data_IF_900368989778
#
_entry.id   IF_900368989778
#
_cell.length_a   1.000
_cell.length_b   1.000
_cell.length_c   1.000
_cell.angle_alpha   90.00
_cell.angle_beta   90.00
_cell.angle_gamma   90.00
#
_symmetry.space_group_name_H-M   'P 1'
#
loop_
_entity.id
_entity.type
_entity.pdbx_description
1 polymer ?
#
# COMPACT_ATOMS: atom_id res chain seq x y z
N UNK A 1 4.25 -11.93 -36.54
CA UNK A 1 3.15 -12.93 -35.69
C UNK A 1 3.98 -12.85 -34.23
N UNK A 2 5.31 -12.95 -34.01
CA UNK A 2 5.89 -12.89 -33.10
C UNK A 2 5.89 -11.49 -32.48
N UNK A 3 6.35 -10.79 -32.96
CA UNK A 3 5.90 -9.22 -32.26
C UNK A 3 4.55 -8.98 -31.56
N UNK A 4 3.26 -9.54 -31.86
CA UNK A 4 2.07 -9.11 -31.33
C UNK A 4 1.62 -10.27 -30.41
N UNK A 5 2.73 -11.41 -30.53
CA UNK A 5 2.41 -12.34 -29.06
C UNK A 5 3.24 -11.56 -27.98
N UNK A 6 4.62 -11.13 -28.60
CA UNK A 6 5.29 -10.55 -27.54
C UNK A 6 4.33 -9.68 -26.93
N UNK A 7 3.52 -8.44 -27.15
CA UNK A 7 3.07 -7.31 -27.12
C UNK A 7 2.43 -8.15 -25.87
N UNK A 8 1.25 -9.05 -26.34
CA UNK A 8 0.65 -9.91 -25.60
C UNK A 8 0.91 -10.64 -24.36
N UNK A 9 2.15 -11.32 -24.43
CA UNK A 9 2.63 -12.11 -23.69
C UNK A 9 3.03 -11.02 -22.30
N UNK A 10 3.67 -9.95 -22.81
CA UNK A 10 4.29 -8.60 -21.30
C UNK A 10 2.71 -7.93 -20.80
N UNK A 11 1.96 -7.95 -21.77
CA UNK A 11 0.81 -7.19 -21.13
C UNK A 11 0.06 -7.87 -20.14
N UNK A 12 -0.26 -9.50 -20.15
CA UNK A 12 -0.41 -10.59 -19.33
C UNK A 12 0.64 -10.65 -18.50
N UNK A 13 1.88 -10.66 -18.25
CA UNK A 13 2.48 -10.71 -17.82
C UNK A 13 2.57 -9.56 -16.22
N UNK A 14 2.32 -8.07 -16.99
CA UNK A 14 2.22 -6.82 -16.43
C UNK A 14 1.20 -6.72 -15.27
N UNK A 15 -0.14 -7.36 -15.64
CA UNK A 15 -1.27 -7.02 -15.53
C UNK A 15 -1.64 -8.26 -14.12
N UNK A 16 -0.17 -9.82 -14.12
CA UNK A 16 -0.56 -10.70 -13.41
C UNK A 16 0.23 -9.98 -12.22
N UNK A 17 1.31 -9.63 -12.83
CA UNK A 17 2.14 -9.51 -11.56
C UNK A 17 1.79 -7.93 -10.51
N UNK A 18 1.24 -7.29 -11.17
CA UNK A 18 0.44 -6.41 -10.58
C UNK A 18 -0.71 -6.29 -9.41
N UNK A 19 -1.46 -7.22 -10.29
CA UNK A 19 -2.99 -7.47 -9.91
C UNK A 19 -3.08 -8.91 -9.29
N UNK A 20 -2.17 -9.64 -9.39
CA UNK A 20 -2.53 -11.10 -9.52
C UNK A 20 -3.78 -11.91 -10.34
N UNK A 21 -4.59 -11.05 -10.48
CA UNK A 21 -5.93 -11.42 -11.15
C UNK A 21 -5.81 -10.91 -13.05
N UNK A 22 -5.24 -9.68 -13.50
CA UNK A 22 -5.47 -9.00 -14.36
C UNK A 22 -5.17 -9.97 -15.24
N UNK A 23 -3.80 -10.44 -15.64
CA UNK A 23 -3.98 -11.32 -16.64
C UNK A 23 -5.01 -12.72 -17.03
N UNK A 24 -5.29 -13.25 -16.63
CA UNK A 24 -6.40 -13.99 -16.36
C UNK A 24 -7.96 -13.01 -17.00
N UNK A 25 -8.23 -11.48 -16.45
CA UNK A 25 -8.89 -11.24 -16.74
C UNK A 25 -8.90 -10.57 -18.00
N UNK A 26 -7.86 -9.65 -18.51
CA UNK A 26 -6.91 -9.92 -19.98
C UNK A 26 -7.56 -11.24 -20.87
N UNK A 27 -7.13 -12.73 -20.68
CA UNK A 27 -6.96 -13.32 -21.34
C UNK A 27 -9.00 -13.66 -21.62
N UNK A 28 -9.67 -13.28 -20.65
CA UNK A 28 -11.09 -13.27 -20.79
C UNK A 28 -11.98 -12.35 -21.63
N UNK A 29 -11.26 -11.13 -21.73
CA UNK A 29 -11.27 -9.52 -22.27
C UNK A 29 -10.88 -9.70 -23.39
N UNK A 30 -9.71 -9.79 -24.35
CA UNK A 30 -9.21 -10.32 -24.98
C UNK A 30 -10.21 -10.81 -26.48
N UNK A 31 -10.92 -12.10 -26.35
CA UNK A 31 -12.02 -12.17 -27.25
C UNK A 31 -13.10 -10.98 -28.10
N UNK A 32 -13.64 -10.35 -26.32
CA UNK A 32 -14.18 -9.34 -26.78
C UNK A 32 -14.08 -8.33 -27.17
N UNK A 33 -12.41 -7.75 -26.82
CA UNK A 33 -12.11 -6.56 -27.43
C UNK A 33 -12.06 -6.73 -29.21
N UNK A 34 -11.11 -7.99 -29.53
CA UNK A 34 -11.22 -8.37 -30.90
C UNK A 34 -12.57 -8.04 -31.49
N UNK A 35 -14.14 -8.55 -30.75
CA UNK A 35 -15.57 -8.50 -31.57
C UNK A 35 -15.27 -7.00 -31.70
N UNK A 36 -15.09 -5.83 -30.42
CA UNK A 36 -15.46 -4.14 -30.59
C UNK A 36 -14.40 -3.57 -31.63
N UNK A 37 -13.42 -4.68 -31.47
CA UNK A 37 -12.33 -4.16 -32.50
C UNK A 37 -13.26 -3.96 -34.24
N UNK A 38 -14.01 -5.16 -34.55
CA UNK A 38 -14.48 -5.50 -35.93
C UNK A 38 -16.06 -4.42 -36.15
N UNK A 39 -16.44 -4.67 -34.98
CA UNK A 39 -17.86 -3.44 -34.95
C UNK A 39 -17.83 -2.51 -35.65
N UNK A 40 -17.20 -1.68 -34.62
CA UNK A 40 -16.67 -0.26 -34.52
C UNK A 40 -15.63 0.66 -35.21
N UNK A 41 -16.62 0.64 -36.32
CA UNK A 41 -15.37 1.72 -37.33
C UNK A 41 -14.75 3.38 -36.87
N UNK A 42 -15.04 3.92 -36.07
CA UNK A 42 -14.69 4.65 -35.53
C UNK A 42 -13.48 4.69 -34.47
N UNK A 43 -12.01 4.75 -35.05
CA UNK A 43 -11.08 3.98 -34.18
C UNK A 43 -10.94 4.53 -32.75
N UNK A 44 -11.31 5.71 -32.69
CA UNK A 44 -11.24 6.46 -31.12
C UNK A 44 -12.14 5.81 -30.13
N UNK A 45 -13.68 5.88 -30.79
CA UNK A 45 -14.49 5.24 -29.77
C UNK A 45 -14.32 3.67 -30.01
N UNK A 46 -13.74 3.17 -30.91
CA UNK A 46 -13.27 1.45 -30.27
C UNK A 46 -12.54 1.30 -29.48
N UNK A 47 -11.44 2.42 -29.24
CA UNK A 47 -10.33 2.43 -28.11
C UNK A 47 -11.02 3.07 -26.78
N UNK A 48 -11.87 3.53 -26.52
CA UNK A 48 -12.37 3.87 -25.82
C UNK A 48 -13.39 2.70 -25.49
N UNK A 49 -14.62 2.08 -26.07
CA UNK A 49 -15.41 1.10 -26.00
C UNK A 49 -14.37 0.06 -24.81
N UNK A 50 -13.72 -0.21 -25.72
CA UNK A 50 -12.73 -1.26 -25.77
C UNK A 50 -12.09 -1.03 -24.17
N UNK A 51 -11.44 0.03 -23.81
CA UNK A 51 -10.78 0.38 -22.64
C UNK A 51 -12.03 0.06 -21.20
N UNK A 52 -13.36 1.17 -21.72
CA UNK A 52 -14.13 1.03 -20.50
C UNK A 52 -15.09 -0.81 -20.08
N UNK A 53 -14.88 -1.57 -21.22
CA UNK A 53 -15.04 -2.87 -20.97
C UNK A 53 -14.57 -3.38 -20.36
N UNK A 54 -12.79 -3.16 -20.65
CA UNK A 54 -11.69 -3.94 -19.69
C UNK A 54 -11.35 -3.20 -18.05
N UNK A 55 -11.83 -2.18 -18.31
CA UNK A 55 -11.92 -1.73 -16.52
C UNK A 55 -13.27 -2.06 -16.04
N UNK A 56 -14.44 -2.22 -16.86
CA UNK A 56 -15.53 -2.81 -16.02
C UNK A 56 -14.86 -3.95 -15.49
N UNK A 57 -14.76 -4.80 -16.29
CA UNK A 57 -14.35 -6.07 -16.08
C UNK A 57 -13.15 -6.35 -15.01
N UNK A 58 -12.65 -5.22 -14.82
CA UNK A 58 -11.38 -5.32 -13.88
C UNK A 58 -12.23 -4.95 -12.54
N UNK A 59 -12.94 -4.18 -12.91
CA UNK A 59 -13.74 -3.71 -11.17
C UNK A 59 -14.60 -4.72 -10.78
N UNK A 60 -15.44 -5.48 -11.91
CA UNK A 60 -16.16 -6.40 -11.49
C UNK A 60 -15.55 -7.88 -11.00
N UNK A 61 -14.34 -7.69 -11.62
CA UNK A 61 -13.36 -8.84 -11.05
C UNK A 61 -12.73 -8.73 -9.43
N UNK A 62 -12.35 -7.36 -9.23
CA UNK A 62 -11.82 -7.16 -7.91
C UNK A 62 -12.63 -7.07 -6.72
N UNK A 63 -13.93 -5.88 -7.32
CA UNK A 63 -14.85 -6.01 -6.24
C UNK A 63 -15.96 -6.80 -5.67
N UNK A 64 -16.25 -7.94 -6.91
CA UNK A 64 -17.39 -8.74 -6.68
C UNK A 64 -17.23 -10.12 -6.60
N UNK A 65 -16.27 -10.58 -7.89
CA UNK A 65 -15.50 -11.81 -7.83
C UNK A 65 -14.61 -12.25 -6.86
N UNK A 66 -13.48 -11.68 -6.25
CA UNK A 66 -12.05 -11.89 -5.71
C UNK A 66 -12.67 -11.94 -4.34
N UNK A 67 -12.71 -11.19 -3.48
CA UNK A 67 -13.46 -10.98 -2.31
C UNK A 67 -13.98 -12.54 -1.89
N UNK A 68 -15.38 -12.76 -2.26
CA UNK A 68 -15.71 -14.04 -1.63
C UNK A 68 -14.46 -15.57 -2.31
N UNK A 69 -14.10 -15.67 -2.80
CA UNK A 69 -12.99 -16.13 -3.37
C UNK A 69 -11.82 -16.67 -2.60
N UNK A 70 -11.48 -14.91 -2.41
CA UNK A 70 -10.13 -15.10 -1.28
C UNK A 70 -10.42 -15.52 0.28
N UNK A 71 -11.44 -15.54 0.35
CA UNK A 71 -11.78 -15.87 1.80
C UNK A 71 -11.45 -17.40 2.02
N UNK A 72 -11.74 -18.31 0.80
CA UNK A 72 -11.26 -19.64 0.90
C UNK A 72 -9.60 -20.00 1.01
N UNK A 73 -8.37 -19.02 0.51
CA UNK A 73 -7.42 -18.86 0.93
C UNK A 73 -7.07 -18.31 2.07
N UNK A 74 -7.80 -18.00 3.33
CA UNK A 74 -7.92 -17.13 4.37
C UNK A 74 -7.53 -15.81 4.26
N UNK A 75 -7.82 -15.21 3.23
CA UNK A 75 -7.46 -14.19 2.64
C UNK A 75 -9.24 -13.43 2.94
N UNK A 76 -8.69 -11.59 3.58
CA UNK A 76 -9.77 -11.22 4.06
C UNK A 76 -9.71 -10.02 2.90
N UNK A 77 -10.34 -8.98 2.45
CA UNK A 77 -10.24 -7.81 1.79
C UNK A 77 -10.20 -6.38 3.28
N UNK A 78 -9.14 -5.43 3.42
CA UNK A 78 -9.00 -4.73 4.24
C UNK A 78 -10.47 -3.86 3.81
N UNK A 79 -11.04 -3.12 4.36
CA UNK A 79 -12.65 -1.85 4.34
C UNK A 79 -12.00 -0.83 3.21
N UNK A 80 -12.93 -0.73 2.55
CA UNK A 80 -12.96 -0.01 0.98
C UNK A 80 -12.92 1.55 1.56
N UNK A 81 -13.76 1.76 2.38
CA UNK A 81 -14.12 3.22 3.33
C UNK A 81 -13.90 3.83 4.72
N UNK A 82 -13.71 4.32 4.59
CA UNK A 82 -13.67 4.55 6.61
C UNK A 82 -15.30 4.75 6.92
N UNK A 83 -15.69 4.78 7.83
CA UNK A 83 -16.76 4.81 8.80
C UNK A 83 -16.56 5.17 10.31
N UNK A 84 -17.35 5.17 10.59
CA UNK A 84 -17.48 5.40 12.62
C UNK A 84 -17.16 4.05 13.37
N UNK A 85 -17.43 3.07 12.97
CA UNK A 85 -17.31 1.97 13.59
C UNK A 85 -15.91 1.41 12.64
N UNK A 86 -15.12 2.10 11.25
CA UNK A 86 -14.10 1.20 10.67
C UNK A 86 -13.42 2.85 10.21
N UNK A 87 -12.66 3.22 11.15
CA UNK A 87 -11.86 4.53 10.14
C UNK A 87 -10.52 4.07 9.65
N UNK A 88 -10.56 3.26 8.52
CA UNK A 88 -9.49 2.40 8.74
C UNK A 88 -10.14 2.34 6.65
N UNK A 89 -9.28 2.86 5.73
CA UNK A 89 -9.59 2.84 4.34
C UNK A 89 -7.95 2.86 3.02
N UNK A 90 -8.20 2.95 1.70
CA UNK A 90 -6.95 2.33 1.20
C UNK A 90 -6.70 4.11 0.90
N UNK A 91 -5.45 4.34 1.30
CA UNK A 91 -4.87 5.32 0.78
C UNK A 91 -4.73 5.37 -0.83
N UNK A 92 -5.33 4.81 -1.32
CA UNK A 92 -5.20 4.96 -3.25
C UNK A 92 -5.72 4.09 -3.46
N UNK A 93 -7.29 3.87 -4.21
CA UNK A 93 -7.90 3.28 -5.02
C UNK A 93 -6.81 1.90 -5.92
N UNK A 94 -5.64 2.46 -5.92
CA UNK A 94 -4.65 1.49 -6.80
C UNK A 94 -4.76 0.01 -6.13
N UNK A 95 -4.64 0.24 -5.00
CA UNK A 95 -4.89 -0.83 -3.75
C UNK A 95 -5.55 -1.96 -4.11
N UNK A 96 -6.93 -1.32 -4.13
CA UNK A 96 -7.82 -2.33 -4.26
C UNK A 96 -8.34 -2.42 -5.83
N UNK A 97 -7.96 -1.22 -6.46
CA UNK A 97 -7.98 -1.96 -8.65
C UNK A 97 -6.95 -3.24 -8.54
N UNK A 98 -5.92 -3.03 -8.15
CA UNK A 98 -4.61 -3.82 -8.37
C UNK A 98 -5.04 -5.17 -6.93
N UNK A 99 -5.99 -5.54 -6.14
CA UNK A 99 -6.16 -6.49 -5.21
C UNK A 99 -4.76 -6.62 -4.51
N UNK A 100 -4.48 -5.20 -3.75
CA UNK A 100 -3.07 -5.58 -3.18
C UNK A 100 -3.36 -5.50 -1.94
N UNK A 101 -4.71 -5.23 -1.47
CA UNK A 101 -5.87 -4.88 0.09
C UNK A 101 -6.16 -6.20 0.71
N UNK A 102 -5.41 -7.12 0.82
CA UNK A 102 -6.24 -8.76 1.09
C UNK A 102 -4.90 -8.81 2.46
N UNK A 103 -5.36 -9.47 3.04
CA UNK A 103 -4.49 -10.11 4.45
C UNK A 103 -5.45 -10.77 4.88
N UNK A 104 -4.94 -11.60 6.25
CA UNK A 104 -5.44 -12.67 7.42
C UNK A 104 -6.21 -11.77 7.83
N UNK A 105 -7.38 -12.51 8.92
CA UNK A 105 -8.32 -11.73 9.48
C UNK A 105 -7.48 -11.53 10.72
N UNK A 106 -6.77 -12.00 11.40
CA UNK A 106 -5.97 -11.47 12.38
C UNK A 106 -5.36 -9.94 12.50
N UNK A 107 -5.11 -10.16 11.12
CA UNK A 107 -4.35 -8.40 11.26
C UNK A 107 -4.85 -7.33 10.68
N UNK A 108 -6.33 -7.92 9.71
CA UNK A 108 -7.78 -7.13 9.72
C UNK A 108 -8.42 -6.45 10.54
N UNK A 109 -8.12 -7.39 11.82
CA UNK A 109 -8.63 -6.91 13.12
C UNK A 109 -7.90 -6.13 13.78
N UNK A 110 -6.74 -6.47 13.95
CA UNK A 110 -5.81 -5.50 14.58
C UNK A 110 -6.14 -4.16 14.14
N UNK A 111 -5.68 -4.28 12.29
CA UNK A 111 -5.84 -2.64 11.71
C UNK A 111 -6.91 -1.82 11.82
N UNK A 112 -8.25 -2.63 12.34
CA UNK A 112 -9.42 -1.52 12.59
C UNK A 112 -9.27 -1.23 14.08
N UNK A 113 -8.93 -2.58 14.95
CA UNK A 113 -8.83 -1.69 16.52
C UNK A 113 -8.34 -0.57 16.27
N UNK A 114 -6.72 -0.99 15.53
CA UNK A 114 -5.99 0.15 15.96
C UNK A 114 -6.52 1.57 15.45
N UNK A 115 -7.34 1.75 14.61
CA UNK A 115 -7.64 3.02 13.64
C UNK A 115 -8.87 3.57 14.50
N UNK A 116 -9.54 2.53 15.14
CA UNK A 116 -10.68 2.64 16.11
C UNK A 116 -9.99 3.65 17.15
N UNK A 117 -8.91 2.65 17.64
CA UNK A 117 -8.05 3.31 18.70
C UNK A 117 -7.49 5.05 18.29
N UNK A 118 -6.83 5.24 17.25
CA UNK A 118 -6.31 6.05 16.95
C UNK A 118 -7.07 7.34 16.72
N UNK A 119 -8.72 6.81 16.37
CA UNK A 119 -9.84 8.03 15.99
C UNK A 119 -10.52 8.57 17.28
N UNK A 120 -10.36 7.44 18.45
CA UNK A 120 -10.56 7.91 19.59
C UNK A 120 -9.65 8.98 20.57
N UNK A 121 -8.49 9.03 20.16
CA UNK A 121 -7.79 9.68 20.59
C UNK A 121 -7.63 10.88 19.77
N UNK A 122 -7.68 10.88 18.44
CA UNK A 122 -7.42 11.84 17.60
C UNK A 122 -8.88 11.98 16.78
N UNK A 123 -9.67 12.95 17.31
CA UNK A 123 -10.47 12.98 16.62
C UNK A 123 -10.62 13.24 14.93
N UNK A 124 -11.20 12.75 14.34
CA UNK A 124 -11.50 12.73 13.34
C UNK A 124 -10.14 12.51 12.15
N UNK A 125 -9.16 11.89 12.62
CA UNK A 125 -7.78 10.96 11.86
C UNK A 125 -8.48 9.52 11.46
N UNK A 126 -7.96 9.51 10.23
CA UNK A 126 -8.10 8.40 9.99
C UNK A 126 -7.17 7.21 9.90
N UNK A 127 -6.91 6.35 9.63
CA UNK A 127 -5.74 5.08 9.51
C UNK A 127 -5.65 4.58 8.18
N UNK A 128 -5.16 4.84 7.03
CA UNK A 128 -4.39 4.86 5.54
C UNK A 128 -3.76 3.46 5.40
N UNK A 129 -4.11 2.68 4.94
CA UNK A 129 -3.62 1.81 4.53
C UNK A 129 -2.82 1.58 3.02
N UNK A 130 -1.93 1.23 3.01
CA UNK A 130 -0.75 1.30 1.14
C UNK A 130 -0.86 -0.55 0.74
N UNK A 131 0.35 -0.79 0.49
CA UNK A 131 0.06 -2.38 0.42
C UNK A 131 -0.11 -3.26 1.43
N UNK A 132 -0.96 -4.17 1.15
CA UNK A 132 -0.79 -5.47 1.87
C UNK A 132 -0.15 -6.43 1.01
N UNK A 133 -1.43 -7.31 1.40
CA UNK A 133 -0.89 -8.35 0.34
C UNK A 133 -2.11 -8.73 -0.62
N UNK A 134 -2.04 -10.08 -1.98
CA UNK A 134 -2.85 -10.35 -2.94
C UNK A 134 -4.10 -11.39 -2.10
N UNK A 135 -4.57 -11.43 -2.97
CA UNK A 135 -6.02 -12.38 -2.58
C UNK A 135 -5.82 -13.85 -2.23
N UNK A 136 -4.55 -14.71 -3.10
CA UNK A 136 -4.43 -15.83 -3.58
C UNK A 136 -3.08 -16.49 -3.36
N UNK A 137 -2.96 -17.74 -2.61
CA UNK A 137 -1.89 -18.59 -2.41
C UNK A 137 -1.00 -17.61 -1.40
N UNK A 138 -0.18 -18.74 -0.95
CA UNK A 138 0.82 -17.75 -0.32
C UNK A 138 2.65 -17.98 -1.32
N UNK A 139 3.22 -16.74 -1.06
CA UNK A 139 4.73 -17.03 -1.87
C UNK A 139 4.04 -16.19 -3.07
N UNK A 140 3.07 -15.34 -3.74
CA UNK A 140 3.31 -14.64 -5.04
C UNK A 140 3.62 -13.22 -4.86
N UNK A 141 4.62 -12.82 -5.60
CA UNK A 141 5.71 -12.13 -5.01
C UNK A 141 4.63 -10.15 -5.42
N UNK A 142 4.60 -9.76 -4.33
CA UNK A 142 4.22 -8.25 -4.36
C UNK A 142 5.35 -7.28 -4.71
N UNK A 143 5.78 -7.12 -6.00
CA UNK A 143 6.45 -6.00 -6.07
C UNK A 143 6.36 -4.26 -5.94
N UNK A 144 7.06 -3.78 -5.37
CA UNK A 144 8.64 -3.96 -4.71
C UNK A 144 8.58 -5.00 -3.35
N UNK A 145 7.20 -4.77 -2.65
CA UNK A 145 6.88 -4.98 -1.26
C UNK A 145 7.20 -6.79 -0.98
N UNK A 146 7.98 -7.31 -1.30
CA UNK A 146 8.41 -8.98 -1.67
C UNK A 146 7.98 -9.54 -0.56
N UNK A 147 8.27 -8.84 0.81
CA UNK A 147 7.19 -9.93 2.30
C UNK A 147 6.07 -9.84 2.00
N UNK A 148 5.44 -9.19 1.54
CA UNK A 148 4.35 -8.93 1.75
C UNK A 148 2.94 -10.27 1.02
N UNK A 149 3.84 -11.18 0.82
CA UNK A 149 3.24 -12.85 0.00
C UNK A 149 2.26 -13.43 0.93
N UNK A 150 2.44 -13.54 2.32
CA UNK A 150 1.43 -14.33 3.19
C UNK A 150 0.06 -13.88 4.07
N UNK A 151 0.07 -12.17 3.80
CA UNK A 151 -1.10 -11.48 3.90
C UNK A 151 -0.67 -10.94 5.92
N UNK A 152 0.14 -11.49 6.13
CA UNK A 152 0.44 -10.97 7.76
C UNK A 152 1.26 -9.42 8.20
N UNK A 153 1.04 -8.77 6.73
CA UNK A 153 1.88 -7.51 6.52
C UNK A 153 1.21 -6.40 5.44
N UNK A 154 0.99 -5.16 6.48
CA UNK A 154 0.59 -3.91 5.64
C UNK A 154 1.49 -2.74 5.78
N UNK A 155 1.63 -2.01 4.74
CA UNK A 155 2.12 -0.34 5.01
C UNK A 155 0.72 -0.02 5.27
N UNK A 156 1.21 1.10 6.33
CA UNK A 156 0.15 1.89 7.13
C UNK A 156 1.11 3.66 6.40
N UNK A 157 0.21 4.69 6.04
CA UNK A 157 0.88 5.82 6.04
C UNK A 157 0.92 6.60 7.20
N UNK A 158 1.37 7.30 7.43
CA UNK A 158 2.41 8.22 8.87
C UNK A 158 0.49 9.10 8.30
N UNK A 159 0.23 9.35 9.74
CA UNK A 159 -0.19 10.52 9.98
C UNK A 159 0.23 11.74 10.22
N UNK A 160 -0.72 12.79 9.31
CA UNK A 160 0.28 13.90 8.93
C UNK A 160 -1.20 15.04 9.08
N UNK A 161 -0.65 16.46 9.57
CA UNK A 161 -1.32 17.38 9.48
C UNK A 161 -1.29 18.63 8.20
N UNK A 162 -2.23 19.36 8.12
CA UNK A 162 -1.41 20.33 7.12
C UNK A 162 -1.15 21.75 7.49
N UNK A 163 -0.15 21.95 7.43
CA UNK A 163 0.47 23.02 8.35
C UNK A 163 0.44 23.11 9.58
N UNK A 164 0.28 24.35 10.03
CA UNK A 164 -0.74 23.97 11.75
C UNK A 164 -2.34 24.19 12.09
N UNK A 165 -2.74 23.65 10.84
CA UNK A 165 -4.43 22.86 11.23
C UNK A 165 -4.57 21.78 12.20
N UNK A 166 -5.35 21.97 13.33
CA UNK A 166 -5.62 21.26 14.48
C UNK A 166 -6.33 19.70 13.39
N UNK A 167 -6.51 19.90 12.32
CA UNK A 167 -7.18 18.81 11.78
C UNK A 167 -6.45 17.82 11.25
N UNK A 168 -6.53 16.19 11.24
CA UNK A 168 -5.34 15.37 10.52
C UNK A 168 -5.94 14.96 9.13
N UNK A 169 -4.45 15.03 8.44
CA UNK A 169 -5.04 14.51 7.05
C UNK A 169 -5.65 13.10 6.82
N UNK A 170 -6.60 13.13 5.84
CA UNK A 170 -6.97 12.31 5.23
C UNK A 170 -6.65 11.45 3.88
N UNK A 171 -5.84 12.41 3.12
CA UNK A 171 -5.05 12.30 2.35
C UNK A 171 -3.47 12.03 2.52
N UNK A 172 -3.29 11.32 1.39
CA UNK A 172 -1.41 10.64 1.18
C UNK A 172 -0.85 11.98 1.00
N UNK A 173 0.21 11.89 1.51
CA UNK A 173 1.13 13.37 1.26
C UNK A 173 1.94 12.65 -0.11
N UNK A 174 1.86 11.68 -1.01
CA UNK A 174 1.97 11.22 -2.52
C UNK A 174 1.06 10.51 -2.87
N UNK A 175 1.07 10.47 -3.89
CA UNK A 175 0.10 9.66 -5.00
C UNK A 175 -0.02 8.40 -4.44
N UNK A 176 0.99 8.04 -3.95
CA UNK A 176 0.54 6.33 -3.80
C UNK A 176 0.88 6.17 -1.69
N UNK A 177 1.63 7.08 -1.33
CA UNK A 177 1.86 7.46 0.11
C UNK A 177 3.72 6.71 0.51
N UNK A 178 4.15 6.80 -0.95
CA UNK A 178 5.47 6.07 -0.58
C UNK A 178 6.58 7.42 -1.27
N UNK A 179 7.81 7.64 -0.65
CA UNK A 179 8.30 8.49 -0.95
C UNK A 179 8.30 9.78 -0.69
N UNK A 180 7.50 10.70 0.66
CA UNK A 180 7.33 11.49 1.62
C UNK A 180 8.42 11.38 2.60
N UNK A 181 9.51 11.60 2.24
CA UNK A 181 10.62 11.03 3.65
C UNK A 181 10.73 12.16 4.95
N UNK A 182 10.18 11.67 6.07
CA UNK A 182 10.54 12.16 7.31
C UNK A 182 11.94 11.91 7.81
N UNK A 183 13.20 12.44 7.14
CA UNK A 183 14.27 12.32 7.44
C UNK A 183 14.71 13.10 8.62
N UNK A 184 16.02 12.69 8.97
CA UNK A 184 17.07 13.06 10.29
C UNK A 184 17.17 14.46 10.09
N UNK A 185 16.96 14.94 11.52
CA UNK A 185 16.98 16.49 12.17
C UNK A 185 18.66 16.48 12.81
N UNK A 186 18.74 17.78 13.02
CA UNK A 186 20.25 18.31 13.54
C UNK A 186 20.97 16.88 13.93
N UNK A 187 21.38 16.63 14.90
CA UNK A 187 22.28 15.49 15.57
C UNK A 187 21.27 14.13 15.53
N UNK A 188 20.34 13.65 14.92
CA UNK A 188 19.89 12.60 14.53
C UNK A 188 20.76 11.61 13.84
N UNK A 189 21.28 10.89 13.90
CA UNK A 189 21.69 9.66 13.17
C UNK A 189 20.97 9.20 11.88
N UNK A 190 21.91 9.77 10.48
CA UNK A 190 21.26 9.53 9.12
C UNK A 190 21.26 8.08 8.69
N UNK A 191 20.60 7.73 9.07
CA UNK A 191 20.31 5.68 8.44
C UNK A 191 20.79 5.95 7.05
N UNK A 192 19.96 7.09 6.19
CA UNK A 192 19.90 7.29 5.07
C UNK A 192 21.37 7.91 4.47
N UNK A 193 21.95 8.29 4.95
CA UNK A 193 23.30 8.79 4.40
C UNK A 193 24.33 7.27 4.63
N UNK A 194 24.23 6.92 5.81
CA UNK A 194 24.76 5.35 6.10
C UNK A 194 24.30 4.16 5.14
N UNK A 195 22.99 4.07 4.60
CA UNK A 195 23.26 3.30 3.89
C UNK A 195 23.56 3.58 2.18
N UNK A 196 23.73 4.53 1.84
CA UNK A 196 24.15 5.77 1.15
C UNK A 196 25.35 5.24 0.89
N UNK A 197 26.57 5.65 1.79
CA UNK A 197 27.90 5.62 1.46
C UNK A 197 28.49 4.14 1.98
N UNK A 198 27.49 2.93 2.36
CA UNK A 198 27.67 1.45 2.29
C UNK A 198 27.21 1.11 0.29
N UNK A 199 26.66 1.65 -0.27
CA UNK A 199 26.51 1.46 -1.70
C UNK A 199 25.19 0.87 -2.01
N UNK A 200 24.25 1.19 -0.92
CA UNK A 200 22.75 0.81 -1.23
C UNK A 200 21.80 2.25 -1.81
N UNK A 201 22.63 2.52 -2.78
CA UNK A 201 22.11 3.29 -3.82
C UNK A 201 20.17 3.48 -3.84
N UNK A 202 19.53 2.57 -4.35
CA UNK A 202 18.37 2.11 -4.40
C UNK A 202 17.79 2.47 -3.10
N UNK A 203 18.45 2.87 -1.59
CA UNK A 203 17.41 3.17 -0.45
C UNK A 203 16.87 4.65 -0.60
N UNK A 204 17.03 5.61 -1.44
CA UNK A 204 16.76 6.97 -1.61
C UNK A 204 15.81 6.99 -2.94
N UNK A 205 15.89 6.06 -3.65
CA UNK A 205 15.25 6.23 -5.51
C UNK A 205 13.89 6.63 -4.94
N UNK A 206 13.10 6.86 -4.24
CA UNK A 206 11.47 6.80 -4.45
C UNK A 206 11.60 8.29 -4.24
N UNK A 207 12.17 8.75 -2.94
CA UNK A 207 12.08 10.30 -3.02
C UNK A 207 12.16 11.12 -3.76
N UNK A 208 13.59 10.74 -4.83
CA UNK A 208 14.04 11.22 -5.91
C UNK A 208 12.54 11.49 -7.06
N UNK A 209 11.36 10.41 -7.28
CA UNK A 209 10.55 10.78 -8.16
C UNK A 209 9.31 11.01 -7.72
N UNK A 210 9.03 11.30 -6.62
CA UNK A 210 7.63 11.09 -5.78
C UNK A 210 7.49 12.33 -5.95
N UNK A 211 6.32 12.92 -6.30
CA UNK A 211 5.31 14.41 -6.30
C UNK A 211 4.74 14.22 -4.92
N UNK A 212 5.82 15.32 -4.37
CA UNK A 212 4.96 15.83 -2.82
C UNK A 212 4.08 16.97 -2.62
N UNK A 213 3.24 16.21 -1.70
CA UNK A 213 2.61 17.57 -1.04
C UNK A 213 3.26 18.33 0.00
N UNK A 214 3.55 20.05 -0.45
CA UNK A 214 4.37 20.81 0.21
C UNK A 214 3.61 20.80 1.69
N UNK A 215 2.32 21.14 1.63
CA UNK A 215 1.86 22.11 3.36
C UNK A 215 1.73 20.41 4.28
N UNK A 216 2.24 19.43 3.87
CA UNK A 216 2.15 18.23 5.25
C UNK A 216 3.06 18.31 6.08
N UNK A 217 2.54 18.27 6.87
CA UNK A 217 3.52 17.93 8.72
C UNK A 217 3.61 16.37 9.41
N UNK A 218 4.84 16.04 9.38
CA UNK A 218 4.50 14.78 10.27
C UNK A 218 4.05 14.82 11.56
N UNK A 219 3.09 14.13 11.86
CA UNK A 219 2.52 14.32 13.55
C UNK A 219 3.01 13.62 14.42
N UNK A 220 4.20 14.07 14.99
CA UNK A 220 4.71 13.10 16.02
C UNK A 220 4.23 12.30 16.88
N UNK A 221 3.12 13.33 17.75
CA UNK A 221 2.32 12.64 18.94
C UNK A 221 1.34 11.45 18.13
N UNK A 222 0.69 11.67 17.04
CA UNK A 222 -0.44 10.84 16.65
C UNK A 222 0.35 10.06 16.16
N UNK A 223 1.81 9.91 15.25
CA UNK A 223 2.52 8.52 14.99
C UNK A 223 3.23 7.91 16.14
N UNK A 224 3.98 8.29 17.01
CA UNK A 224 4.04 8.05 18.12
C UNK A 224 2.93 6.86 18.84
N UNK A 225 1.24 7.64 19.65
CA UNK A 225 0.59 6.71 19.96
C UNK A 225 0.36 5.66 18.99
N UNK A 226 -0.14 6.16 17.57
CA UNK A 226 0.03 4.33 16.53
C UNK A 226 0.75 3.85 16.80
N UNK A 227 2.18 3.90 16.85
CA UNK A 227 3.02 2.75 16.97
C UNK A 227 2.68 2.20 17.88
N UNK A 228 2.71 2.93 18.97
CA UNK A 228 2.51 1.87 20.42
C UNK A 228 1.33 0.94 20.87
N UNK A 229 0.28 1.68 19.95
CA UNK A 229 -1.07 1.17 20.06
C UNK A 229 -0.72 -0.55 19.26
N UNK A 230 0.07 -0.56 18.19
CA UNK A 230 0.51 -1.77 17.22
C UNK A 230 1.16 -2.52 18.19
N UNK A 231 2.76 -1.93 18.86
CA UNK A 231 3.24 -2.64 19.53
C UNK A 231 3.33 -3.49 20.94
N UNK A 232 1.90 -2.65 21.45
CA UNK A 232 1.52 -3.60 22.43
C UNK A 232 0.61 -4.33 22.35
N UNK A 233 -0.08 -4.63 20.73
CA UNK A 233 -0.65 -6.05 20.82
C UNK A 233 -0.01 -6.75 20.70
N UNK A 234 -0.48 -7.98 21.45
CA UNK A 234 0.32 -9.06 21.25
C UNK A 234 0.49 -9.91 19.95
N UNK A 235 -0.17 -10.08 19.18
CA UNK A 235 -0.12 -10.90 17.71
C UNK A 235 0.36 -9.81 16.80
N UNK A 236 1.08 -8.84 17.30
CA UNK A 236 2.23 -7.60 16.27
C UNK A 236 3.58 -8.70 17.01
N UNK A 237 4.18 -9.21 15.76
CA UNK A 237 5.70 -9.78 16.20
C UNK A 237 6.71 -8.34 16.01
N UNK A 238 6.52 -8.07 14.56
CA UNK A 238 7.39 -6.44 14.05
C UNK A 238 6.52 -5.15 13.42
N UNK A 239 7.53 -3.80 13.66
CA UNK A 239 7.01 -3.07 13.29
C UNK A 239 8.46 -2.02 12.64
N UNK A 240 8.55 -1.69 11.12
CA UNK A 240 9.57 -1.21 11.16
C UNK A 240 9.52 -0.12 10.51
N UNK A 241 10.47 1.13 11.19
CA UNK A 241 10.47 2.52 11.11
C UNK A 241 12.21 2.84 11.06
N UNK A 242 12.30 3.90 10.37
CA UNK A 242 13.92 4.38 9.96
C UNK A 242 14.38 4.79 11.86
N UNK A 243 15.49 4.36 11.93
CA UNK A 243 16.22 4.40 13.14
C UNK A 243 16.27 5.80 13.94
N UNK A 244 16.13 6.72 13.18
CA UNK A 244 16.03 8.22 13.77
C UNK A 244 14.53 8.52 13.92
N UNK A 245 13.93 7.84 13.38
CA UNK A 245 12.01 7.97 13.77
C UNK A 245 12.10 7.33 15.41
N UNK A 246 12.71 5.90 15.35
CA UNK A 246 12.60 5.23 16.46
C UNK A 246 12.86 5.52 17.73
N UNK A 247 14.09 6.84 17.73
CA UNK A 247 14.40 8.11 19.11
C UNK A 247 13.88 8.65 18.82
N UNK A 248 13.48 9.44 17.76
CA UNK A 248 12.54 10.50 17.55
C UNK A 248 11.26 10.44 18.34
N UNK A 249 10.75 9.24 18.46
CA UNK A 249 9.04 9.18 18.77
C UNK A 249 9.38 8.66 20.00
N UNK A 250 10.32 8.29 20.68
CA UNK A 250 10.79 7.85 22.12
C UNK A 250 10.70 6.38 22.28
N UNK A 251 11.06 5.53 21.15
CA UNK A 251 10.57 4.38 21.22
C UNK A 251 11.45 3.34 20.93
N UNK A 252 12.93 3.75 21.18
CA UNK A 252 14.05 3.06 21.47
C UNK A 252 13.93 1.72 22.53
N UNK A 253 13.12 1.81 23.34
CA UNK A 253 13.01 0.34 24.31
C UNK A 253 11.78 0.20 23.98
N UNK A 254 11.63 -0.23 22.53
CA UNK A 254 10.57 -1.09 22.32
C UNK A 254 11.12 -2.27 21.12
N UNK A 255 11.24 -3.23 21.75
CA UNK A 255 11.68 -4.72 20.63
C UNK A 255 11.32 -4.63 19.61
N UNK A 256 9.89 -4.33 19.51
CA UNK A 256 9.23 -4.70 18.01
C UNK A 256 9.46 -3.88 17.16
N UNK A 257 9.80 -2.72 17.87
CA UNK A 257 10.28 -1.67 16.77
C UNK A 257 11.15 -1.91 16.09
N UNK A 258 11.66 -2.06 15.10
CA UNK A 258 12.80 -2.01 14.28
C UNK A 258 12.93 -1.41 13.17
N UNK A 259 14.65 -1.66 12.75
CA UNK A 259 15.46 -1.42 11.38
C UNK A 259 15.37 -2.78 10.27
N UNK A 260 14.45 -2.14 8.95
CA UNK A 260 14.68 -3.62 8.26
C UNK A 260 16.00 -3.81 7.77
N UNK A 261 16.82 -2.83 7.48
CA UNK A 261 18.07 -3.08 6.84
C UNK A 261 18.07 -2.20 5.67
N UNK A 262 19.52 -1.76 5.16
CA UNK A 262 19.86 -0.48 3.95
C UNK A 262 19.24 -1.99 2.91
N UNK A 263 19.06 -3.01 3.00
CA UNK A 263 18.53 -3.53 1.56
C UNK A 263 17.11 -3.63 0.96
N UNK A 264 16.50 -3.47 1.87
CA UNK A 264 15.23 -2.40 1.62
C UNK A 264 15.34 -1.10 1.87
N UNK A 265 14.09 -0.52 1.02
CA UNK A 265 13.51 1.13 0.92
C UNK A 265 13.20 1.54 1.79
N UNK A 266 14.15 2.52 2.58
CA UNK A 266 13.67 3.90 3.92
C UNK A 266 12.11 3.36 3.99
N UNK A 267 12.19 3.30 5.20
CA UNK A 267 10.50 3.25 6.32
C UNK A 267 10.81 4.41 6.98
N UNK A 268 10.95 5.67 6.75
CA UNK A 268 10.71 7.21 7.46
C UNK A 268 9.59 8.02 6.17
N UNK A 269 8.64 7.16 5.69
CA UNK A 269 7.22 7.51 4.39
C UNK A 269 6.25 6.83 4.75
N UNK A 270 6.35 5.92 5.29
CA UNK A 270 5.46 4.78 6.05
C UNK A 270 5.74 4.03 6.78
N UNK A 271 4.84 3.07 7.83
CA UNK A 271 5.26 2.26 8.75
C UNK A 271 4.45 1.10 8.13
N UNK A 272 5.76 0.28 8.21
CA UNK A 272 5.48 -1.42 8.17
C UNK A 272 4.94 -2.28 9.08
N UNK A 273 3.81 -2.92 9.27
CA UNK A 273 3.37 -3.66 10.43
C UNK A 273 3.41 -5.69 10.30
N UNK A 274 4.05 -6.23 11.00
CA UNK A 274 3.68 -8.02 10.57
C UNK A 274 3.40 -8.41 11.43
N UNK A 275 2.55 -9.40 12.12
CA UNK A 275 1.73 -10.03 12.79
C UNK A 275 3.15 -11.19 13.00
#
# INVERSE_FOLDING_TARGET
MLFRLLRRSLLFAVLTITSQVGGLVYLIYYPLGRRIAGKVKNAWLSRLTRLAIFSGLMLLTSLVIVPPLARQFGRVPLPLSANSEHPLRPGSWFFVVANRHYVKSPLADLLKETANQLALKYSGAELLYLDAGFPFFTGFPLLPHLSHDDGEKADLAFVYRKGDSPQWQTSLATLLGYGFYTGPRGEEFDMPERCASQGYWQYDLLGKMAFKHPDYTFDEAANTYLIRTLVRDKRVRKVFIEPHLKTRLGLSERAKVRFHGCRAVRHDDHIHVEL
#
